data_IF_211448230981
#
_entry.id   IF_211448230981
#
_cell.length_a   1.000
_cell.length_b   1.000
_cell.length_c   1.000
_cell.angle_alpha   90.00
_cell.angle_beta   90.00
_cell.angle_gamma   90.00
#
_symmetry.space_group_name_H-M   'P 1'
#
loop_
_entity.id
_entity.type
_entity.pdbx_description
1 polymer ?
#
# COMPACT_ATOMS: atom_id res chain seq x y z
N UNK A 1 29.08 9.49 3.77
CA UNK A 1 28.31 10.38 2.47
C UNK A 1 27.43 10.83 3.43
N UNK A 2 26.95 12.31 2.66
CA UNK A 2 25.65 12.53 3.29
C UNK A 2 24.65 12.23 2.25
N UNK A 3 23.82 11.72 2.64
CA UNK A 3 22.76 10.81 2.17
C UNK A 3 21.49 11.92 2.21
N UNK A 4 20.97 12.59 1.24
CA UNK A 4 19.94 13.52 2.08
C UNK A 4 18.35 12.81 1.18
N UNK A 5 18.36 11.90 0.53
CA UNK A 5 16.90 10.92 0.42
C UNK A 5 17.40 9.54 0.34
N UNK A 6 16.35 9.24 0.46
CA UNK A 6 16.14 7.44 1.18
C UNK A 6 14.83 6.88 0.73
N UNK A 7 14.61 6.20 -0.08
CA UNK A 7 13.69 5.49 -0.57
C UNK A 7 13.40 4.30 0.28
N UNK A 8 12.54 3.55 0.65
CA UNK A 8 11.91 2.52 1.49
C UNK A 8 11.06 1.42 0.80
N UNK A 9 10.63 0.81 -0.22
CA UNK A 9 10.41 -0.35 -0.74
C UNK A 9 9.84 -1.02 0.82
N UNK A 10 9.13 -1.03 1.46
CA UNK A 10 8.95 -1.59 3.27
C UNK A 10 8.50 -2.99 2.84
N UNK A 11 7.46 -2.68 2.18
CA UNK A 11 6.41 -4.02 2.45
C UNK A 11 5.63 -4.49 0.56
N UNK A 12 6.05 -5.75 0.25
CA UNK A 12 5.50 -5.76 -1.02
C UNK A 12 5.05 -6.94 -1.15
N UNK A 13 3.77 -6.97 -1.70
CA UNK A 13 3.29 -8.00 -1.84
C UNK A 13 3.37 -8.50 -3.36
N UNK A 14 3.68 -9.72 -3.86
CA UNK A 14 3.09 -10.34 -5.05
C UNK A 14 1.92 -11.38 -5.40
N UNK A 15 1.03 -11.34 -6.37
CA UNK A 15 0.34 -11.79 -6.14
C UNK A 15 0.17 -12.85 -7.09
N UNK A 16 -0.69 -13.87 -8.04
CA UNK A 16 -1.31 -14.83 -9.06
C UNK A 16 -1.51 -14.00 -10.14
N UNK A 17 -1.56 -13.89 -10.84
CA UNK A 17 -2.54 -13.41 -12.09
C UNK A 17 -3.93 -13.33 -12.37
N UNK A 18 -4.36 -14.39 -11.40
CA UNK A 18 -6.05 -14.17 -11.41
C UNK A 18 -6.45 -13.04 -10.56
N UNK A 19 -5.85 -12.52 -9.40
CA UNK A 19 -5.59 -11.50 -8.79
C UNK A 19 -5.67 -9.90 -9.26
N UNK A 20 -6.70 -9.74 -10.85
CA UNK A 20 -7.11 -8.95 -11.35
C UNK A 20 -7.90 -7.77 -10.94
N UNK A 21 -8.09 -7.78 -10.10
CA UNK A 21 -9.25 -6.95 -9.42
C UNK A 21 -8.87 -5.67 -8.80
N UNK A 22 -7.98 -4.83 -9.39
CA UNK A 22 -7.42 -3.66 -8.70
C UNK A 22 -8.39 -2.77 -8.08
N UNK A 23 -7.96 -2.81 -6.57
CA UNK A 23 -8.92 -1.92 -5.63
C UNK A 23 -8.37 -0.56 -5.12
N UNK A 24 -8.74 0.47 -4.54
CA UNK A 24 -7.73 1.35 -3.40
C UNK A 24 -8.80 1.56 -2.46
N UNK A 25 -8.58 2.18 -1.13
CA UNK A 25 -9.81 2.82 -0.19
C UNK A 25 -9.74 4.12 -1.00
N UNK A 26 -11.12 4.11 -0.59
CA UNK A 26 -11.51 5.87 -0.88
C UNK A 26 -12.13 6.23 0.59
N UNK A 27 -11.17 7.35 1.07
CA UNK A 27 -11.46 7.93 2.48
C UNK A 27 -13.14 8.46 2.39
N UNK A 28 -13.39 9.30 1.47
CA UNK A 28 -14.54 10.07 1.02
C UNK A 28 -16.02 8.82 0.77
N UNK A 29 -15.71 7.86 0.16
CA UNK A 29 -17.06 7.01 -0.06
C UNK A 29 -16.49 5.68 1.87
N UNK A 30 -15.58 5.38 2.16
CA UNK A 30 -15.05 4.43 3.40
C UNK A 30 -15.47 3.17 3.00
N UNK A 31 -14.79 3.47 1.65
CA UNK A 31 -15.22 1.66 0.81
C UNK A 31 -14.31 1.18 -0.13
N UNK A 32 -13.54 0.23 -0.65
CA UNK A 32 -12.80 -0.28 -1.54
C UNK A 32 -13.75 0.52 -2.94
N UNK A 33 -12.82 1.09 -3.59
CA UNK A 33 -13.01 1.60 -5.26
C UNK A 33 -12.50 1.15 -6.35
N UNK A 34 -13.09 0.69 -7.45
CA UNK A 34 -11.89 0.32 -8.71
C UNK A 34 -11.20 0.75 -8.56
N UNK A 35 -9.97 0.70 -8.58
CA UNK A 35 -8.35 1.04 -9.25
C UNK A 35 -8.24 0.39 -10.69
N UNK A 36 -7.35 1.39 -11.60
CA UNK A 36 -6.81 0.94 -12.69
C UNK A 36 -5.77 0.38 -12.60
N UNK A 37 -5.34 -0.45 -14.15
CA UNK A 37 -4.20 -1.57 -13.78
C UNK A 37 -3.33 -0.20 -13.97
N UNK A 38 -3.24 0.87 -13.98
CA UNK A 38 -2.01 1.60 -14.42
C UNK A 38 -0.49 1.43 -13.61
N UNK A 39 0.55 1.52 -13.71
CA UNK A 39 1.66 1.39 -13.03
C UNK A 39 1.95 2.74 -12.33
N UNK A 40 1.89 2.46 -11.01
CA UNK A 40 2.53 3.60 -9.69
C UNK A 40 1.79 3.67 -8.86
N UNK A 41 2.18 4.66 -7.94
CA UNK A 41 1.88 5.02 -6.85
C UNK A 41 0.82 5.94 -6.92
N UNK A 42 -0.70 5.84 -5.28
CA UNK A 42 -1.39 6.98 -4.78
C UNK A 42 -1.15 7.00 -3.58
N UNK A 43 -1.57 7.80 -2.77
CA UNK A 43 -1.86 7.99 -1.46
C UNK A 43 -2.35 6.99 -0.93
N UNK A 44 -3.61 6.14 -1.09
CA UNK A 44 -4.87 5.52 -0.16
C UNK A 44 -3.96 3.79 -0.22
N UNK A 45 -4.41 3.22 0.60
CA UNK A 45 -4.55 1.61 0.42
C UNK A 45 -4.94 0.96 -0.74
N UNK A 46 -3.69 0.13 -0.89
CA UNK A 46 -4.18 -0.74 -2.35
C UNK A 46 -4.30 -1.93 -2.04
N UNK A 47 -5.66 -2.71 -2.73
CA UNK A 47 -6.00 -4.47 -2.17
C UNK A 47 -6.14 -4.77 -4.05
N UNK A 48 -5.66 -5.61 -4.06
CA UNK A 48 -5.70 -7.00 -5.37
C UNK A 48 -6.86 -8.31 -5.05
N UNK A 49 -7.58 -8.28 -5.67
CA UNK A 49 -8.00 -9.29 -5.46
C UNK A 49 -8.53 -10.23 -6.52
N UNK A 50 -9.13 -11.05 -6.31
CA UNK A 50 -9.61 -12.43 -7.49
C UNK A 50 -10.83 -11.78 -7.87
N UNK A 51 -11.25 -12.02 -9.59
CA UNK A 51 -11.97 -11.51 -9.77
C UNK A 51 -14.13 -11.95 -9.29
N UNK A 52 -13.67 -13.16 -8.87
CA UNK A 52 -14.81 -13.72 -8.07
C UNK A 52 -14.45 -12.69 -6.08
N UNK A 53 -13.75 -12.57 -6.00
CA UNK A 53 -13.34 -11.57 -4.96
C UNK A 53 -13.66 -12.57 -3.42
N UNK A 54 -13.38 -13.52 -3.61
CA UNK A 54 -13.00 -14.94 -2.51
C UNK A 54 -12.02 -14.53 -2.20
N UNK A 55 -10.58 -14.55 -2.66
CA UNK A 55 -9.83 -14.28 -2.54
C UNK A 55 -9.41 -12.52 -2.52
N UNK A 56 -8.54 -11.95 -1.43
CA UNK A 56 -7.99 -10.71 -1.65
C UNK A 56 -6.71 -9.77 -0.46
N UNK A 57 -6.00 -9.23 -0.97
CA UNK A 57 -4.63 -8.77 0.13
C UNK A 57 -4.54 -7.63 -0.21
N UNK A 58 -4.55 -6.79 0.52
CA UNK A 58 -4.05 -5.23 0.67
C UNK A 58 -2.95 -5.15 1.23
N UNK A 59 -2.89 -3.90 1.94
CA UNK A 59 -1.58 -3.56 2.58
C UNK A 59 -2.09 -1.89 3.81
N UNK A 60 -1.91 -1.60 4.76
CA UNK A 60 -2.43 -0.20 5.29
C UNK A 60 -0.93 -0.37 6.08
N UNK A 61 -0.42 1.37 5.76
CA UNK A 61 0.49 1.53 7.22
C UNK A 61 -0.02 2.27 7.63
N UNK A 62 0.31 2.30 9.18
CA UNK A 62 -0.05 2.71 10.16
C UNK A 62 0.57 3.87 10.59
N UNK A 63 1.82 4.83 9.65
CA UNK A 63 2.61 5.78 10.18
C UNK A 63 2.49 6.17 9.70
N UNK A 64 2.10 7.60 10.00
CA UNK A 64 2.52 8.78 9.73
C UNK A 64 3.57 9.35 10.08
N UNK A 65 4.36 9.44 10.14
CA UNK A 65 6.19 10.27 10.55
C UNK A 65 6.27 11.84 9.79
N UNK A 66 6.00 12.45 10.50
CA UNK A 66 6.84 14.30 10.20
C UNK A 66 7.63 14.21 9.52
N UNK A 67 8.14 14.46 8.52
CA UNK A 67 9.18 14.30 6.97
C UNK A 67 9.71 13.23 6.79
N UNK A 68 8.54 12.63 6.42
CA UNK A 68 8.08 11.67 6.04
C UNK A 68 7.42 11.74 4.56
N UNK A 69 7.67 11.67 3.34
CA UNK A 69 6.54 11.44 2.25
C UNK A 69 6.12 10.23 2.41
N UNK A 70 4.76 9.65 2.43
CA UNK A 70 4.23 8.59 1.97
C UNK A 70 2.68 8.40 3.17
N UNK A 71 2.74 7.46 3.32
CA UNK A 71 2.65 6.47 2.48
C UNK A 71 2.33 6.65 0.98
N UNK A 72 3.43 5.67 0.24
CA UNK A 72 2.93 5.61 -1.10
C UNK A 72 2.45 4.04 -1.25
N UNK A 73 1.63 4.12 -1.93
CA UNK A 73 1.27 2.53 -2.08
C UNK A 73 1.03 2.02 -3.51
N UNK A 74 1.54 1.63 -4.41
CA UNK A 74 1.86 1.48 -5.59
C UNK A 74 0.80 0.01 -5.98
N UNK A 75 0.65 0.12 -7.27
CA UNK A 75 -0.04 -1.25 -8.02
C UNK A 75 0.94 -1.57 -9.43
N UNK A 76 1.33 -2.60 -9.37
CA UNK A 76 1.65 -2.97 -10.68
C UNK A 76 1.39 -4.19 -11.52
N UNK A 77 1.52 -4.20 -12.86
CA UNK A 77 1.17 -5.50 -13.35
C UNK A 77 2.02 -5.79 -14.63
N UNK A 78 2.36 -7.48 -14.59
CA UNK A 78 3.20 -7.98 -15.28
C UNK A 78 2.50 -9.21 -16.30
N UNK A 79 2.38 -9.09 -17.10
CA UNK A 79 1.69 -9.69 -18.31
C UNK A 79 2.05 -11.16 -18.93
N UNK A 80 4.03 -10.43 -19.02
CA UNK A 80 4.79 -11.72 -19.40
C UNK A 80 4.81 -12.93 -17.93
N UNK A 81 4.75 -12.17 -17.21
CA UNK A 81 5.17 -12.81 -15.84
C UNK A 81 4.03 -13.51 -15.12
N UNK A 82 3.03 -13.13 -15.51
CA UNK A 82 1.76 -13.31 -15.28
C UNK A 82 1.51 -13.53 -13.71
N UNK A 83 2.21 -12.31 -13.27
CA UNK A 83 2.11 -11.54 -11.87
C UNK A 83 1.23 -10.01 -11.73
N UNK A 84 0.73 -9.98 -10.47
CA UNK A 84 0.49 -8.42 -10.44
C UNK A 84 1.00 -8.26 -9.01
N UNK A 85 1.17 -7.10 -8.63
CA UNK A 85 1.64 -6.59 -7.69
C UNK A 85 1.60 -5.30 -6.92
N UNK A 86 0.80 -5.10 -5.08
CA UNK A 86 1.31 -3.86 -4.76
C UNK A 86 2.82 -3.82 -3.95
N UNK A 87 2.73 -2.46 -3.40
CA UNK A 87 4.13 -2.07 -2.53
C UNK A 87 3.50 -0.72 -1.31
N UNK A 88 4.06 -1.00 -0.40
CA UNK A 88 3.96 0.31 0.38
C UNK A 88 5.45 1.27 0.27
N UNK A 89 5.14 2.00 0.14
CA UNK A 89 6.93 3.09 -0.11
C UNK A 89 7.13 4.12 1.00
N UNK A 90 7.90 4.36 1.31
CA UNK A 90 8.19 5.70 1.91
C UNK A 90 9.34 6.31 1.96
N UNK A 91 9.27 8.08 1.62
CA UNK A 91 10.62 8.40 1.26
C UNK A 91 11.24 9.39 2.45
N UNK A 92 11.98 9.46 2.90
CA UNK A 92 12.68 10.58 3.41
C UNK A 92 13.72 11.42 2.83
N UNK A 93 13.25 12.73 3.23
CA UNK A 93 14.17 13.86 2.37
C UNK A 93 14.71 14.93 3.63
N UNK A 94 16.21 15.21 3.60
CA UNK A 94 16.71 15.90 4.66
C UNK A 94 17.92 16.77 3.79
N UNK A 95 17.81 18.13 3.73
CA UNK A 95 18.63 18.95 2.68
C UNK A 95 20.07 18.48 3.41
N UNK A 96 20.04 18.29 5.01
CA UNK A 96 21.10 18.62 5.77
C UNK A 96 21.78 17.26 6.29
N UNK A 97 21.27 16.39 5.62
CA UNK A 97 21.44 15.46 5.49
C UNK A 97 20.37 14.54 6.49
N UNK A 98 20.44 12.64 5.79
CA UNK A 98 19.26 11.79 6.79
C UNK A 98 20.68 11.27 7.99
N UNK A 99 19.86 11.35 9.19
CA UNK A 99 19.89 11.20 10.25
C UNK A 99 20.62 9.56 10.28
N UNK A 100 21.85 8.37 10.46
CA UNK A 100 22.35 7.43 10.54
C UNK A 100 21.16 6.73 11.87
N UNK A 101 20.65 5.63 11.64
CA UNK A 101 20.08 4.24 12.56
C UNK A 101 19.33 3.66 11.99
N UNK A 102 18.30 3.47 12.81
CA UNK A 102 16.95 2.13 12.97
C UNK A 102 15.91 3.41 11.93
N UNK A 103 15.16 2.78 10.82
CA UNK A 103 14.15 3.08 9.90
C UNK A 103 13.18 1.98 10.37
N UNK A 104 12.02 2.32 11.58
CA UNK A 104 11.20 1.52 11.08
C UNK A 104 9.66 1.87 10.85
N UNK A 105 8.95 0.95 10.25
CA UNK A 105 7.80 0.95 9.22
C UNK A 105 7.02 -0.03 9.94
N UNK A 106 5.48 0.01 10.11
CA UNK A 106 4.46 -0.82 10.50
C UNK A 106 3.41 -0.77 9.24
N UNK A 107 3.32 -2.02 9.18
CA UNK A 107 2.31 -2.00 8.07
C UNK A 107 1.19 -3.15 8.81
N UNK A 108 -0.27 -3.40 8.19
CA UNK A 108 -0.59 -4.43 8.43
C UNK A 108 -1.12 -5.14 7.15
N UNK A 109 -1.55 -6.32 6.72
CA UNK A 109 -1.95 -6.82 5.53
C UNK A 109 -2.89 -7.65 5.51
N UNK A 110 -4.32 -7.36 5.55
CA UNK A 110 -5.55 -7.57 5.69
C UNK A 110 -5.22 -8.53 4.35
N UNK A 111 -6.02 -9.71 4.62
CA UNK A 111 -6.40 -10.95 3.65
C UNK A 111 -7.48 -12.08 3.89
N UNK A 112 -8.30 -11.98 2.50
CA UNK A 112 -9.47 -12.68 3.05
C UNK A 112 -10.69 -12.75 1.65
N UNK A 113 -11.61 -12.80 1.74
CA UNK A 113 -12.45 -11.93 0.78
C UNK A 113 -12.51 -10.21 0.48
N UNK A 114 -12.75 -9.88 -0.66
CA UNK A 114 -12.82 -8.39 -0.76
C UNK A 114 -13.49 -7.79 0.45
N UNK A 115 -14.99 -8.46 1.07
CA UNK A 115 -15.40 -7.66 1.94
C UNK A 115 -14.84 -7.76 3.22
N UNK A 116 -14.35 -8.70 3.59
CA UNK A 116 -13.34 -8.77 4.83
C UNK A 116 -12.53 -8.10 5.19
N UNK A 117 -11.36 -7.67 3.82
CA UNK A 117 -10.54 -7.09 3.41
C UNK A 117 -11.06 -5.74 3.94
N UNK A 118 -12.00 -4.88 2.99
CA UNK A 118 -12.71 -3.41 3.16
C UNK A 118 -13.00 -3.34 4.36
N UNK A 119 -13.78 -4.28 5.06
CA UNK A 119 -14.25 -3.74 7.00
C UNK A 119 -13.10 -4.09 7.33
N UNK A 120 -11.66 -4.57 7.51
CA UNK A 120 -10.50 -3.96 8.51
C UNK A 120 -10.08 -3.11 7.89
N UNK A 121 -10.01 -3.45 6.54
CA UNK A 121 -9.07 -1.83 6.22
C UNK A 121 -10.13 -0.52 7.03
N UNK A 122 -11.41 -0.16 7.15
CA UNK A 122 -12.36 0.71 7.43
C UNK A 122 -12.07 0.72 8.69
N UNK A 123 -12.05 -0.38 9.89
CA UNK A 123 -11.30 -0.08 10.78
C UNK A 123 -9.91 0.05 11.53
N UNK A 124 -9.01 0.13 10.86
CA UNK A 124 -7.63 0.27 11.16
C UNK A 124 -8.00 1.84 11.01
N UNK A 125 -8.56 2.57 9.24
CA UNK A 125 -8.53 3.63 9.02
C UNK A 125 -9.16 4.81 10.20
N UNK A 126 -10.13 3.79 10.89
CA UNK A 126 -11.04 4.51 11.68
C UNK A 126 -10.27 5.02 13.12
N UNK A 127 -9.53 3.55 13.48
CA UNK A 127 -8.57 3.82 14.44
C UNK A 127 -7.18 4.78 14.17
N UNK A 128 -7.03 5.11 13.32
CA UNK A 128 -5.64 5.79 12.93
C UNK A 128 -6.29 7.16 12.60
N UNK A 129 -7.27 7.49 12.92
CA UNK A 129 -7.85 8.87 13.04
C UNK A 129 -7.73 9.92 14.30
N UNK A 130 -7.58 8.80 15.25
CA UNK A 130 -7.68 9.43 16.29
C UNK A 130 -6.17 9.39 16.70
#
# INVERSE_FOLDING_TARGET
EGHTYAQFEALTGYMPWKFQQFLRWSPEQKKLVPLDKQLGEQPFPVVLATEDGKHAMGVVSLEKRKGMAGPGYGRFYFPNDKVVKWNCVYRLQDKDGLQAGDYSFRMLVPFGTVAEVENTIKSIMEKVKE
#
